data_IF_185627408905
#
_entry.id   IF_185627408905
#
_cell.length_a   1.000
_cell.length_b   1.000
_cell.length_c   1.000
_cell.angle_alpha   90.00
_cell.angle_beta   90.00
_cell.angle_gamma   90.00
#
_symmetry.space_group_name_H-M   'P 1'
#
loop_
_entity.id
_entity.type
_entity.pdbx_description
1 polymer ?
#
# COMPACT_ATOMS: atom_id res chain seq x y z
N UNK A 1 -4.23 2.80 -14.11
CA UNK A 1 -4.20 2.47 -12.23
C UNK A 1 -3.54 3.20 -11.59
N UNK A 2 -4.85 3.62 -11.02
CA UNK A 2 -4.72 5.22 -10.33
C UNK A 2 -3.83 5.22 -9.00
N UNK A 3 -3.36 6.25 -8.88
CA UNK A 3 -2.61 6.43 -7.50
C UNK A 3 -3.38 6.74 -6.29
N UNK A 4 -3.04 5.95 -5.16
CA UNK A 4 -3.20 6.07 -3.80
C UNK A 4 -2.78 7.63 -3.34
N UNK A 5 -3.72 8.29 -3.54
CA UNK A 5 -3.29 9.75 -2.91
C UNK A 5 -4.18 10.20 -1.47
N UNK A 6 -5.22 9.48 -0.90
CA UNK A 6 -5.66 9.46 0.66
C UNK A 6 -5.62 8.28 1.25
N UNK A 7 -5.29 8.96 2.54
CA UNK A 7 -5.29 7.60 4.18
C UNK A 7 -6.05 6.57 4.04
N UNK A 8 -7.47 6.99 2.94
CA UNK A 8 -8.67 5.90 2.69
C UNK A 8 -8.36 4.81 2.02
N UNK A 9 -7.90 5.63 1.00
CA UNK A 9 -7.36 4.48 -0.04
C UNK A 9 -6.38 3.89 0.19
N UNK A 10 -5.41 4.20 1.04
CA UNK A 10 -4.13 3.06 1.39
C UNK A 10 -4.69 2.45 2.29
N UNK A 11 -5.91 2.58 3.23
CA UNK A 11 -6.47 1.71 4.30
C UNK A 11 -7.23 0.81 3.67
N UNK A 12 -7.74 1.03 2.48
CA UNK A 12 -8.04 -0.05 1.76
C UNK A 12 -7.03 -0.89 1.12
N UNK A 13 -6.36 -0.41 0.68
CA UNK A 13 -5.37 -1.35 -0.11
C UNK A 13 -4.92 -2.22 1.18
N UNK A 14 -4.46 -1.92 1.54
CA UNK A 14 -4.02 -2.65 2.91
C UNK A 14 -4.79 -3.47 3.36
N UNK A 15 -6.11 -3.66 3.67
CA UNK A 15 -7.26 -4.44 3.62
C UNK A 15 -7.50 -5.44 3.28
N UNK A 16 -7.59 -5.17 1.62
CA UNK A 16 -6.96 -6.00 0.25
C UNK A 16 -6.19 -6.78 0.49
N UNK A 17 -4.79 -6.47 0.91
CA UNK A 17 -3.85 -7.14 0.50
C UNK A 17 -3.92 -8.59 1.96
N UNK A 18 -4.21 -7.97 3.27
CA UNK A 18 -4.54 -8.48 4.47
C UNK A 18 -5.67 -9.93 4.06
N UNK A 19 -6.84 -9.63 3.41
CA UNK A 19 -7.83 -10.18 3.02
C UNK A 19 -7.26 -11.59 1.70
N UNK A 20 -6.49 -10.98 0.92
CA UNK A 20 -6.08 -11.86 -0.25
C UNK A 20 -4.61 -12.50 0.77
N UNK A 21 -3.85 -12.59 1.75
CA UNK A 21 -2.68 -13.57 2.02
C UNK A 21 -3.67 -14.48 3.32
N UNK A 22 -4.81 -13.82 4.35
CA UNK A 22 -5.32 -14.57 4.83
C UNK A 22 -6.71 -15.28 4.64
N UNK A 23 -6.38 -15.96 3.65
CA UNK A 23 -7.41 -17.05 2.94
C UNK A 23 -7.17 -18.90 3.89
N UNK A 24 -6.84 -18.43 4.79
CA UNK A 24 -7.01 -19.65 5.45
C UNK A 24 -6.22 -20.60 4.91
N UNK A 25 -6.61 -22.17 4.32
CA UNK A 25 -6.40 -23.17 3.88
C UNK A 25 -6.69 -22.94 2.12
N UNK A 26 -7.02 -21.59 1.59
CA UNK A 26 -7.05 -21.68 0.32
C UNK A 26 -5.87 -21.21 -0.17
N UNK A 27 -5.26 -21.91 -1.38
CA UNK A 27 -4.75 -21.49 -2.02
C UNK A 27 -4.34 -19.97 -2.88
N UNK A 28 -3.45 -19.23 -2.87
CA UNK A 28 -3.51 -17.94 -3.62
C UNK A 28 -3.31 -18.39 -4.84
N UNK A 29 -4.15 -17.77 -5.69
CA UNK A 29 -4.23 -17.96 -7.04
C UNK A 29 -3.00 -17.09 -7.84
N UNK A 30 -2.62 -17.44 -8.98
CA UNK A 30 -1.61 -16.18 -10.00
C UNK A 30 -1.86 -15.06 -9.96
N UNK A 31 -3.15 -15.41 -10.22
CA UNK A 31 -4.33 -14.09 -10.10
C UNK A 31 -4.40 -13.26 -9.04
N UNK A 32 -4.33 -13.41 -8.20
CA UNK A 32 -4.25 -12.96 -6.25
C UNK A 32 -3.03 -12.44 -6.18
N UNK A 33 -1.90 -13.50 -6.66
CA UNK A 33 -0.41 -12.91 -6.38
C UNK A 33 -0.18 -11.99 -7.37
N UNK A 34 -0.40 -11.79 -8.66
CA UNK A 34 -0.50 -10.20 -8.75
C UNK A 34 -0.92 -9.40 -8.34
N UNK A 35 -2.07 -9.12 -8.03
CA UNK A 35 -3.28 -8.77 -7.53
C UNK A 35 -2.27 -7.94 -6.42
N UNK A 36 -1.70 -8.84 -5.58
CA UNK A 36 -1.19 -8.21 -4.32
C UNK A 36 0.41 -7.52 -4.25
N UNK A 37 1.11 -8.28 -5.46
CA UNK A 37 2.22 -7.75 -5.88
C UNK A 37 1.94 -5.79 -6.25
N UNK A 38 0.70 -6.00 -7.26
CA UNK A 38 0.31 -4.18 -7.52
C UNK A 38 0.20 -3.32 -6.64
N UNK A 39 -1.25 -3.94 -5.36
CA UNK A 39 -1.75 -3.43 -4.13
C UNK A 39 -0.07 -2.69 -3.21
N UNK A 40 0.84 -3.98 -3.10
CA UNK A 40 2.13 -3.62 -2.27
C UNK A 40 3.08 -2.41 -3.14
N UNK A 41 2.95 -2.82 -4.47
CA UNK A 41 3.80 -1.57 -5.18
C UNK A 41 3.18 0.23 -4.99
N UNK A 42 1.93 0.02 -4.95
CA UNK A 42 0.97 1.08 -5.07
C UNK A 42 1.19 1.78 -3.44
N UNK A 43 1.17 0.64 -1.84
CA UNK A 43 0.71 1.31 -0.71
C UNK A 43 2.38 1.99 -0.69
N UNK A 44 3.86 1.16 -0.95
CA UNK A 44 4.83 1.50 -0.83
C UNK A 44 4.97 3.29 -1.75
N UNK A 45 4.22 3.01 -3.02
CA UNK A 45 4.84 4.51 -3.34
C UNK A 45 3.98 6.07 -2.23
N UNK A 46 2.76 5.02 -1.89
CA UNK A 46 1.97 5.94 -1.51
C UNK A 46 3.01 6.53 0.13
N UNK A 47 3.39 5.52 0.82
CA UNK A 47 4.20 5.64 1.51
C UNK A 47 5.63 6.52 1.70
N UNK A 48 6.23 6.73 0.36
CA UNK A 48 7.55 6.75 -0.25
C UNK A 48 7.07 8.67 0.15
N UNK A 49 5.93 8.87 -0.79
CA UNK A 49 5.87 10.01 -1.21
C UNK A 49 5.29 10.69 0.11
N UNK A 50 4.66 10.12 1.03
CA UNK A 50 4.03 10.56 2.72
C UNK A 50 5.42 10.57 3.41
N UNK A 51 6.38 9.89 3.78
CA UNK A 51 7.28 10.11 4.33
C UNK A 51 8.51 10.89 3.84
N UNK A 52 8.77 10.99 2.61
CA UNK A 52 9.50 12.28 2.47
C UNK A 52 9.19 13.29 2.22
N UNK A 53 7.98 13.70 2.65
CA UNK A 53 7.36 15.19 3.02
C UNK A 53 7.24 15.25 4.57
N UNK A 54 7.31 14.21 5.51
CA UNK A 54 7.79 14.06 7.01
C UNK A 54 8.97 14.29 7.05
N UNK A 55 9.65 14.22 6.13
CA UNK A 55 11.20 14.25 6.37
C UNK A 55 11.63 15.60 5.84
N UNK A 56 11.16 16.18 5.36
CA UNK A 56 11.49 17.68 5.00
C UNK A 56 10.66 18.76 5.81
N UNK A 57 9.69 18.48 6.30
CA UNK A 57 8.71 19.14 7.44
C UNK A 57 9.31 19.12 8.39
N UNK A 58 10.55 18.15 9.23
CA UNK A 58 10.83 17.91 10.58
C UNK A 58 12.42 18.85 9.64
N UNK A 59 12.81 19.15 8.49
CA UNK A 59 14.23 19.71 8.52
C UNK A 59 14.21 21.47 8.26
N UNK A 60 13.02 21.63 8.70
CA UNK A 60 12.83 23.70 8.47
C UNK A 60 12.23 23.93 9.97
N UNK A 61 12.71 23.26 11.13
CA UNK A 61 12.55 23.71 12.42
C UNK A 61 13.96 23.95 13.07
N UNK A 62 14.90 24.44 12.28
CA UNK A 62 16.48 24.60 12.64
C UNK A 62 17.13 25.96 12.17
#
# INVERSE_FOLDING_TARGET
MDAITTVEQYRKVLLRINMLMNKGSQRISCEEMSEIRILRAQASEYERVRYDFSLVAATDEN
#
